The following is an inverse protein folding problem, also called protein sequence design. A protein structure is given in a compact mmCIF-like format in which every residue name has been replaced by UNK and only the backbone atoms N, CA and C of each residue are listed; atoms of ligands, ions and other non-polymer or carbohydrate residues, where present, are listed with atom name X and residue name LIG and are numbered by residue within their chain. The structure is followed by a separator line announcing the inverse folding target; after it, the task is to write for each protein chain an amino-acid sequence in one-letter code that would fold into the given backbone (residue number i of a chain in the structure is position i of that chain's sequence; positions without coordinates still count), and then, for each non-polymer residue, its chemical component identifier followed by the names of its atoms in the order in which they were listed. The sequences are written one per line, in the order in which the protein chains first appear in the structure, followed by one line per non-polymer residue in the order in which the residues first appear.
data_IF_584313084027
#
_entry.id   IF_584313084027
#
_cell.length_a   1.000
_cell.length_b   1.000
_cell.length_c   1.000
_cell.angle_alpha   90.00
_cell.angle_beta   90.00
_cell.angle_gamma   90.00
#
_symmetry.space_group_name_H-M   'P 1'
#
loop_
_entity.id
_entity.type
_entity.pdbx_description
1 polymer ?
#
# COMPACT_ATOMS: atom_id res chain seq x y z
N UNK A 1 18.70 -0.41 -9.39
CA UNK A 1 17.53 0.04 -8.10
C UNK A 1 17.72 -0.96 -7.44
N UNK A 2 17.66 -1.65 -5.96
CA UNK A 2 17.55 -2.51 -5.30
C UNK A 2 15.62 -1.86 -4.38
N UNK A 3 14.50 -3.24 -4.28
CA UNK A 3 13.41 -2.57 -4.30
C UNK A 3 13.99 -1.82 -2.72
N UNK A 4 12.10 -0.91 -2.47
CA UNK A 4 12.46 -0.56 -1.48
C UNK A 4 11.82 -1.64 -0.12
N UNK A 5 12.52 -2.14 0.65
CA UNK A 5 11.68 -3.44 1.73
C UNK A 5 11.24 -2.72 2.70
N UNK A 6 10.13 -3.95 3.58
CA UNK A 6 8.96 -3.80 4.10
C UNK A 6 10.12 -3.04 5.68
N UNK A 7 10.83 -3.77 5.84
CA UNK A 7 11.88 -3.51 7.00
C UNK A 7 12.84 -2.49 6.98
N UNK A 8 13.02 -1.58 5.53
CA UNK A 8 13.65 -0.53 5.48
C UNK A 8 13.06 0.80 6.20
N UNK A 9 11.94 0.71 6.96
CA UNK A 9 11.24 1.85 7.33
C UNK A 9 10.25 0.64 8.67
N UNK A 10 11.16 1.42 9.77
CA UNK A 10 10.67 1.10 11.27
C UNK A 10 10.98 2.56 12.56
N UNK A 11 9.98 3.12 12.56
CA UNK A 11 10.31 4.66 13.38
C UNK A 11 10.61 4.49 14.99
N UNK A 12 10.14 2.69 15.47
CA UNK A 12 10.71 2.30 16.64
C UNK A 12 11.87 2.19 16.90
N UNK A 13 12.85 1.90 15.89
CA UNK A 13 14.19 1.48 15.40
C UNK A 13 15.13 2.84 15.16
N UNK A 14 14.53 4.14 14.83
CA UNK A 14 14.91 4.97 14.24
C UNK A 14 15.44 4.70 12.53
N UNK A 15 14.74 3.85 11.77
CA UNK A 15 14.55 3.56 10.42
C UNK A 15 13.63 4.17 9.57
N UNK A 16 14.05 5.08 9.02
CA UNK A 16 13.17 6.10 8.40
C UNK A 16 13.22 5.88 6.54
N UNK A 17 13.05 5.48 6.18
CA UNK A 17 12.94 5.28 4.66
C UNK A 17 11.87 6.34 4.16
N UNK A 18 12.16 7.00 3.25
CA UNK A 18 11.26 8.04 2.48
C UNK A 18 10.18 7.41 2.11
N UNK A 19 8.82 7.88 1.82
CA UNK A 19 7.87 7.29 0.55
C UNK A 19 8.76 7.28 -0.74
N UNK A 20 8.67 6.04 -1.72
CA UNK A 20 9.10 5.92 -2.79
C UNK A 20 8.68 7.04 -3.91
N UNK A 21 7.42 7.65 -3.60
CA UNK A 21 6.99 8.97 -4.59
C UNK A 21 7.32 10.22 -4.15
N UNK A 22 8.61 10.61 -2.99
CA UNK A 22 9.36 11.18 -2.82
C UNK A 22 10.76 11.10 -3.37
N UNK A 23 11.08 9.93 -4.24
CA UNK A 23 12.10 10.39 -5.32
C UNK A 23 12.13 10.62 -6.92
N UNK A 24 10.66 11.11 -7.06
CA UNK A 24 10.20 11.29 -8.39
C UNK A 24 10.00 9.45 -8.93
N UNK A 25 9.76 8.79 -8.37
CA UNK A 25 9.04 7.55 -9.20
C UNK A 25 7.10 8.09 -8.37
N UNK A 26 6.84 8.80 -9.41
CA UNK A 26 5.51 9.82 -8.94
C UNK A 26 4.78 9.03 -9.87
N UNK A 27 4.84 7.60 -10.40
CA UNK A 27 3.88 7.30 -11.30
C UNK A 27 2.83 6.02 -10.03
N UNK A 28 1.66 5.72 -10.50
CA UNK A 28 0.42 4.99 -10.04
C UNK A 28 0.88 3.77 -10.60
N UNK A 29 2.13 3.39 -11.00
CA UNK A 29 3.16 2.20 -11.15
C UNK A 29 3.14 1.41 -10.06
N UNK A 30 3.26 1.81 -8.70
CA UNK A 30 3.33 0.90 -7.64
C UNK A 30 2.61 -0.03 -7.58
N UNK A 31 1.73 -0.10 -7.79
CA UNK A 31 0.55 -1.40 -7.91
C UNK A 31 0.73 -2.23 -9.92
N UNK A 32 0.57 -3.23 -9.64
CA UNK A 32 1.17 -3.42 -11.20
C UNK A 32 -0.51 -4.05 -11.67
N UNK A 33 -0.88 -3.96 -13.01
CA UNK A 33 -2.31 -4.40 -13.59
C UNK A 33 -2.72 -5.52 -13.53
N UNK A 34 -1.82 -6.65 -13.37
CA UNK A 34 -2.46 -7.91 -13.49
C UNK A 34 -3.15 -8.59 -11.72
N UNK A 35 -2.60 -9.15 -11.45
CA UNK A 35 -3.17 -10.24 -9.98
C UNK A 35 -2.94 -9.00 -8.47
N UNK A 36 -2.81 -7.71 -8.60
CA UNK A 36 -2.91 -6.79 -7.62
C UNK A 36 -4.24 -6.45 -7.18
N UNK A 37 -4.37 -5.79 -5.70
CA UNK A 37 -5.02 -4.88 -5.74
C UNK A 37 -5.56 -4.04 -6.20
N UNK A 38 -4.94 -3.35 -7.31
CA UNK A 38 -5.57 -2.72 -8.05
C UNK A 38 -6.48 -3.15 -9.02
N UNK A 39 -6.06 -4.19 -9.58
CA UNK A 39 -7.30 -4.76 -10.40
C UNK A 39 -8.71 -5.16 -10.09
N UNK A 40 -8.86 -5.58 -8.82
CA UNK A 40 -9.72 -5.69 -7.84
C UNK A 40 -10.45 -4.34 -7.83
N UNK A 41 -9.79 -3.31 -7.37
CA UNK A 41 -10.89 -1.92 -6.83
C UNK A 41 -11.13 -1.22 -7.76
N UNK A 42 -10.27 -1.21 -8.93
CA UNK A 42 -10.78 -0.94 -10.25
C UNK A 42 -11.87 -1.58 -11.23
N UNK A 43 -11.85 -2.65 -10.93
CA UNK A 43 -12.88 -3.74 -11.44
C UNK A 43 -14.58 -2.97 -10.58
N UNK A 44 -14.30 -3.06 -9.13
CA UNK A 44 -15.07 -2.85 -8.30
C UNK A 44 -15.85 -1.56 -8.31
N UNK A 45 -14.67 0.08 -9.31
CA UNK A 45 -14.96 1.02 -9.11
C UNK A 45 -15.41 1.47 -10.64
N UNK A 46 -15.27 0.72 -11.73
CA UNK A 46 -15.47 0.72 -12.85
C UNK A 46 -14.35 2.14 -13.50
N UNK A 47 -13.17 1.71 -12.69
CA UNK A 47 -12.14 2.78 -13.49
C UNK A 47 -11.18 2.82 -14.41
N UNK A 48 -10.35 3.07 -14.92
CA UNK A 48 -9.12 2.94 -16.13
C UNK A 48 -7.95 2.21 -15.39
N UNK A 49 -6.97 2.07 -16.40
CA UNK A 49 -5.78 1.40 -16.33
C UNK A 49 -5.37 2.63 -15.36
N UNK A 50 -5.15 3.65 -16.03
CA UNK A 50 -4.35 5.32 -16.26
C UNK A 50 -5.47 6.09 -14.54
N UNK A 51 -6.34 5.61 -14.16
CA UNK A 51 -6.72 6.48 -13.29
C UNK A 51 -6.43 5.36 -11.60
N UNK A 52 -6.51 6.29 -10.74
CA UNK A 52 -5.97 5.75 -9.53
C UNK A 52 -7.14 4.28 -9.18
N UNK A 53 -6.74 3.74 -8.46
CA UNK A 53 -7.44 1.89 -8.12
C UNK A 53 -8.77 2.62 -7.50
N UNK A 54 -8.90 3.26 -6.46
CA UNK A 54 -9.92 3.58 -5.29
C UNK A 54 -9.89 4.83 -5.13
N UNK A 55 -10.56 5.87 -4.51
CA UNK A 55 -10.34 7.37 -4.61
C UNK A 55 -9.26 7.99 -3.56
N UNK A 56 -9.33 6.75 -2.53
CA UNK A 56 -8.57 6.90 -1.34
C UNK A 56 -6.81 6.06 -1.43
N UNK A 57 -6.91 5.81 -2.92
CA UNK A 57 -5.38 5.17 -3.35
C UNK A 57 -4.80 6.43 -3.66
N UNK A 58 -4.30 6.77 -2.40
CA UNK A 58 -2.58 8.13 -2.99
C UNK A 58 -1.71 7.27 -2.38
N UNK A 59 -0.27 7.85 -2.91
CA UNK A 59 0.86 7.75 -3.10
C UNK A 59 1.33 6.11 -2.92
N UNK A 60 0.88 5.48 -3.82
CA UNK A 60 0.58 3.94 -4.03
C UNK A 60 1.83 3.32 -4.37
N UNK A 61 2.54 2.69 -3.97
CA UNK A 61 4.00 2.43 -4.01
C UNK A 61 3.86 0.23 -3.95
N UNK A 62 5.11 -0.55 -3.83
CA UNK A 62 5.13 -1.68 -3.78
C UNK A 62 6.29 -1.91 -2.68
N UNK A 63 7.10 -2.67 -1.54
CA UNK A 63 7.75 -2.73 -1.27
C UNK A 63 8.05 -4.43 -1.00
N UNK A 64 9.20 -5.08 -0.99
CA UNK A 64 9.70 -6.27 -0.80
C UNK A 64 9.53 -7.03 1.01
N UNK A 65 8.90 -7.48 1.30
CA UNK A 65 8.80 -8.61 2.69
C UNK A 65 9.51 -9.81 2.27
N UNK A 66 11.03 -9.19 3.12
CA UNK A 66 12.26 -10.67 2.75
C UNK A 66 12.20 -11.95 3.95
N UNK A 67 11.48 -11.88 4.92
CA UNK A 67 10.32 -12.47 5.63
C UNK A 67 9.53 -13.62 5.10
N UNK A 68 8.47 -13.04 4.06
CA UNK A 68 7.69 -13.69 3.58
C UNK A 68 8.06 -14.05 1.70
N UNK A 69 8.93 -13.55 1.24
CA UNK A 69 9.49 -13.68 -0.05
C UNK A 69 8.16 -13.36 -1.18
N UNK A 70 7.98 -12.32 -0.96
CA UNK A 70 6.80 -11.43 -1.44
C UNK A 70 6.47 -9.91 -1.55
N UNK A 71 5.62 -9.20 -2.30
CA UNK A 71 5.52 -8.01 -2.52
C UNK A 71 4.13 -7.73 -2.05
N UNK A 72 4.65 -6.28 -1.00
CA UNK A 72 3.55 -5.84 -0.25
C UNK A 72 2.84 -4.29 -0.73
N UNK A 73 1.62 -4.29 -1.25
CA UNK A 73 1.19 -3.25 -2.06
C UNK A 73 0.75 -2.57 -0.78
N UNK A 74 0.96 -0.99 -0.91
CA UNK A 74 0.84 0.14 0.41
C UNK A 74 0.26 1.14 -0.61
N UNK A 75 -0.56 1.84 0.06
CA UNK A 75 -1.28 3.01 0.05
C UNK A 75 -0.53 3.82 1.05
N UNK A 76 -0.63 5.68 0.98
CA UNK A 76 -0.27 6.24 2.03
C UNK A 76 -1.77 7.21 1.67
N UNK A 77 -2.81 7.25 1.73
CA UNK A 77 -3.35 8.21 2.19
C UNK A 77 -3.51 9.17 2.68
N UNK A 78 -3.29 10.47 2.79
CA UNK A 78 -3.98 11.33 3.45
C UNK A 78 -5.15 11.50 4.28
N UNK A 79 -6.17 10.55 4.01
CA UNK A 79 -7.28 10.71 4.83
C UNK A 79 -7.82 9.20 4.61
N UNK A 80 -8.23 8.64 5.38
CA UNK A 80 -9.32 7.31 4.74
C UNK A 80 -10.98 8.02 5.24
N UNK A 81 -11.49 7.98 4.04
CA UNK A 81 -12.91 8.88 4.03
C UNK A 81 -13.33 7.50 3.96
N UNK A 82 -14.79 7.17 4.91
CA UNK A 82 -15.76 6.72 4.70
C UNK A 82 -16.04 5.12 3.98
N UNK A 83 -16.17 5.73 2.34
CA UNK A 83 -16.25 5.17 1.40
C UNK A 83 -14.90 3.80 1.08
N UNK A 84 -13.67 4.40 1.81
CA UNK A 84 -12.54 3.64 2.17
C UNK A 84 -13.04 1.89 2.59
N UNK A 85 -13.67 2.39 3.55
CA UNK A 85 -13.89 0.72 5.00
C UNK A 85 -14.93 -0.14 3.84
N UNK A 86 -15.86 0.21 2.84
CA UNK A 86 -16.32 -1.39 1.97
C UNK A 86 -15.16 -1.52 1.17
N UNK A 87 -14.49 -1.08 0.35
CA UNK A 87 -13.65 -1.35 -0.63
C UNK A 87 -12.58 -2.12 0.44
N UNK A 88 -11.98 -2.04 1.88
CA UNK A 88 -10.97 -2.43 2.70
C UNK A 88 -11.59 -4.18 3.30
N UNK A 89 -12.85 -4.00 3.14
CA UNK A 89 -13.64 -5.24 3.53
C UNK A 89 -13.60 -6.12 1.75
N UNK A 90 -13.85 -5.39 0.89
CA UNK A 90 -14.34 -6.19 -0.33
C UNK A 90 -12.70 -7.01 -0.80
N UNK A 91 -11.59 -6.36 -0.53
CA UNK A 91 -10.31 -6.70 -0.65
C UNK A 91 -10.13 -8.17 0.15
N UNK A 92 -11.01 -7.88 1.23
CA UNK A 92 -10.70 -8.88 2.26
C UNK A 92 -11.41 -10.37 1.62
N UNK A 93 -12.35 -9.79 1.50
CA UNK A 93 -13.59 -11.21 0.70
C UNK A 93 -12.87 -11.36 -0.75
N UNK A 94 -12.11 -10.74 -1.45
CA UNK A 94 -11.17 -10.98 -2.56
C UNK A 94 -9.61 -11.77 -2.48
N UNK A 95 -9.63 -12.22 -0.97
CA UNK A 95 -8.32 -13.48 -0.42
C UNK A 95 -7.62 -12.06 -0.26
N UNK A 96 -7.32 -10.76 0.06
CA UNK A 96 -6.20 -9.87 0.38
C UNK A 96 -6.02 -9.59 1.76
N UNK A 97 -5.26 -9.94 2.51
CA UNK A 97 -5.01 -9.05 3.59
C UNK A 97 -4.93 -7.05 3.53
N UNK A 98 -4.99 -6.72 4.88
CA UNK A 98 -5.08 -5.03 4.93
C UNK A 98 -4.88 -4.93 6.19
N UNK A 99 -4.00 -4.15 6.46
CA UNK A 99 -3.19 -3.81 7.71
C UNK A 99 -3.18 -2.55 7.48
N UNK A 100 -4.04 -1.53 8.48
CA UNK A 100 -3.74 -0.18 8.50
C UNK A 100 -3.21 0.17 9.73
N UNK A 101 -1.67 0.81 9.42
CA UNK A 101 -0.84 1.74 10.28
C UNK A 101 -0.45 3.71 10.19
N UNK A 102 -0.79 4.11 11.37
CA UNK A 102 0.82 5.15 10.93
C UNK A 102 2.02 5.05 11.25
N UNK A 103 2.11 4.07 12.10
CA UNK A 103 3.60 3.65 12.24
C UNK A 103 4.58 3.35 10.76
N UNK A 104 4.08 2.56 10.05
CA UNK A 104 4.40 2.04 8.53
C UNK A 104 4.46 3.25 7.37
N UNK A 105 3.71 4.27 7.82
CA UNK A 105 3.37 5.36 6.76
C UNK A 105 4.93 5.66 6.33
N UNK A 106 5.47 6.10 5.20
CA UNK A 106 6.54 6.84 4.76
C UNK A 106 6.92 8.50 4.54
N UNK A 107 5.09 8.28 4.05
CA UNK A 107 5.37 9.94 3.33
C UNK A 107 5.34 11.01 4.53
N UNK A 108 5.94 12.23 3.91
CA UNK A 108 6.54 13.84 4.66
C UNK A 108 6.59 14.54 3.91
N UNK A 109 6.60 15.85 3.87
CA UNK A 109 5.45 16.04 5.64
C UNK A 109 3.98 15.80 5.40
N UNK A 110 3.84 14.86 6.42
CA UNK A 110 2.21 14.44 6.40
C UNK A 110 2.33 13.66 7.85
N UNK A 111 0.94 13.55 8.16
CA UNK A 111 0.62 12.13 9.46
C UNK A 111 -0.69 11.79 8.22
N UNK A 112 0.01 11.06 7.33
CA UNK A 112 -0.69 9.61 6.69
C UNK A 112 -0.92 8.69 7.25
N UNK A 113 -1.82 8.04 7.17
CA UNK A 113 -1.55 6.33 7.17
C UNK A 113 -1.26 5.42 6.11
N UNK A 114 -0.36 4.44 6.60
CA UNK A 114 0.03 3.19 5.85
C UNK A 114 -1.47 1.85 5.62
N UNK A 115 -1.80 1.90 4.38
CA UNK A 115 -2.77 0.89 4.16
C UNK A 115 -1.81 -0.18 3.22
N UNK A 116 -1.20 -1.52 3.94
CA UNK A 116 -0.48 -2.20 3.46
C UNK A 116 -1.45 -3.63 2.90
N UNK A 117 -1.35 -4.07 2.08
CA UNK A 117 -1.71 -5.32 1.18
C UNK A 117 -1.25 -6.46 0.59
N UNK A 118 -1.33 -7.88 1.06
CA UNK A 118 -0.64 -8.36 0.42
C UNK A 118 -1.72 -9.70 0.10
N UNK A 119 -1.38 -10.92 -0.43
CA UNK A 119 -2.03 -12.03 -0.36
C UNK A 119 -1.28 -13.28 1.03
N UNK A 120 -2.15 -14.09 1.53
CA UNK A 120 -1.38 -14.53 2.67
C UNK A 120 -1.66 -14.21 4.00
N UNK A 121 -1.38 -13.79 5.13
CA UNK A 121 -1.53 -13.51 6.36
C UNK A 121 -0.16 -12.40 6.86
N UNK A 122 -0.80 -11.77 7.55
CA UNK A 122 0.41 -10.68 8.25
C UNK A 122 0.92 -11.89 9.24
N UNK A 123 2.15 -11.60 9.35
CA UNK A 123 2.95 -12.30 10.22
C UNK A 123 2.95 -11.37 11.77
N UNK A 124 2.55 -12.06 12.95
CA UNK A 124 2.50 -11.03 14.04
C UNK A 124 3.50 -10.65 14.59
N UNK A 125 4.84 -10.83 14.12
CA UNK A 125 5.91 -10.45 14.56
C UNK A 125 6.21 -9.00 13.43
N UNK A 126 5.49 -8.07 13.75
CA UNK A 126 6.37 -6.92 13.43
C UNK A 126 6.98 -6.38 14.46
#
# INVERSE_FOLDING_TARGET
MEPPMLNDHNPEFNQLAPCPCCKGDTSFRGWDDGESPASALRGRHHRKEIERPAFWCDHIYRVWDDSADEWVYVAEPYNLPDEAFPDLAFLRNEGWKVLVSARMARHLPGRTVAVLIRRGEFSTEI
#
